data_IF_803814306489
#
_entry.id   IF_803814306489
#
_cell.length_a   1.000
_cell.length_b   1.000
_cell.length_c   1.000
_cell.angle_alpha   90.00
_cell.angle_beta   90.00
_cell.angle_gamma   90.00
#
_symmetry.space_group_name_H-M   'P 1'
#
loop_
_entity.id
_entity.type
_entity.pdbx_description
1 polymer ?
#
# COMPACT_ATOMS: atom_id res chain seq x y z
N UNK A 1 16.18 14.36 10.89
CA UNK A 1 15.12 15.34 10.07
C UNK A 1 13.85 15.07 11.10
N UNK A 2 12.83 16.44 11.60
CA UNK A 2 11.62 15.54 12.20
C UNK A 2 10.60 16.00 10.85
N UNK A 3 10.27 14.79 11.00
CA UNK A 3 9.60 14.29 10.30
C UNK A 3 8.10 15.34 9.99
N UNK A 4 7.16 15.20 11.53
CA UNK A 4 6.47 15.62 11.73
C UNK A 4 5.89 16.70 11.69
N UNK A 5 7.24 17.90 11.64
CA UNK A 5 6.99 19.38 11.83
C UNK A 5 7.42 19.81 9.94
N UNK A 6 8.00 18.96 9.53
CA UNK A 6 7.60 18.84 7.93
C UNK A 6 6.24 18.74 7.29
N UNK A 7 5.74 17.51 7.36
CA UNK A 7 4.44 16.98 7.62
C UNK A 7 3.36 18.36 7.72
N UNK A 8 3.70 19.05 9.21
CA UNK A 8 2.59 19.89 9.57
C UNK A 8 3.04 21.41 8.58
N UNK A 9 4.19 21.56 8.29
CA UNK A 9 4.93 22.75 7.76
C UNK A 9 4.00 22.63 5.69
N UNK A 10 3.85 21.39 5.68
CA UNK A 10 3.31 21.44 3.80
C UNK A 10 1.64 21.02 4.03
N UNK A 11 1.29 20.68 5.10
CA UNK A 11 -0.33 20.63 5.51
C UNK A 11 -0.77 22.01 5.58
N UNK A 12 -0.03 23.02 6.37
CA UNK A 12 -0.46 24.55 6.74
C UNK A 12 -0.50 25.29 5.67
N UNK A 13 0.30 24.80 4.69
CA UNK A 13 0.09 25.73 3.48
C UNK A 13 -0.72 25.04 2.09
N UNK A 14 -0.88 23.88 2.21
CA UNK A 14 -2.08 23.51 1.40
C UNK A 14 -3.21 22.90 1.52
N UNK A 15 -3.32 22.74 2.89
CA UNK A 15 -4.78 22.98 3.64
C UNK A 15 -5.25 24.13 3.99
N UNK A 16 -4.19 25.34 3.84
CA UNK A 16 -4.67 26.41 4.62
C UNK A 16 -6.44 27.35 4.13
N UNK A 17 -6.76 26.97 2.91
CA UNK A 17 -8.32 27.31 2.10
C UNK A 17 -9.25 26.78 3.19
N UNK A 18 -9.00 25.14 3.84
CA UNK A 18 -10.06 24.26 4.03
C UNK A 18 -10.37 24.78 6.09
N UNK A 19 -9.66 25.68 6.19
CA UNK A 19 -10.24 26.64 7.28
C UNK A 19 -10.02 25.11 8.87
N UNK A 20 -8.94 24.13 8.75
CA UNK A 20 -8.75 23.58 10.05
C UNK A 20 -7.34 24.40 11.07
N UNK A 21 -8.01 23.94 11.69
CA UNK A 21 -6.99 24.36 13.70
C UNK A 21 -5.64 24.00 13.61
N UNK A 22 -4.91 24.25 14.12
CA UNK A 22 -3.57 24.00 15.14
C UNK A 22 -3.92 22.22 15.19
N UNK A 23 -4.49 22.35 16.29
CA UNK A 23 -4.47 21.15 16.72
C UNK A 23 -4.83 20.25 15.64
N UNK A 24 -6.35 20.11 15.03
CA UNK A 24 -6.66 19.31 13.76
C UNK A 24 -5.20 19.18 12.89
N UNK A 25 -4.71 20.15 12.09
CA UNK A 25 -3.52 20.13 11.44
C UNK A 25 -2.22 19.19 12.16
N UNK A 26 -2.27 19.25 13.10
CA UNK A 26 -1.39 18.60 14.66
C UNK A 26 -1.61 16.60 14.26
N UNK A 27 -2.88 16.80 14.54
CA UNK A 27 -3.38 15.15 14.67
C UNK A 27 -3.60 14.76 12.90
N UNK A 28 -3.51 15.70 12.16
CA UNK A 28 -3.64 14.76 10.49
C UNK A 28 -1.97 14.51 10.45
N UNK A 29 -1.18 15.63 10.76
CA UNK A 29 0.73 15.38 10.62
C UNK A 29 0.64 13.85 11.61
N UNK A 30 0.42 13.92 12.86
CA UNK A 30 0.67 12.26 13.25
C UNK A 30 0.13 11.22 12.23
N UNK A 31 -1.31 11.10 11.73
CA UNK A 31 -1.82 10.34 11.34
C UNK A 31 -0.83 10.08 10.02
N UNK A 32 -0.36 11.10 8.98
CA UNK A 32 0.41 11.04 8.09
C UNK A 32 1.78 10.27 8.36
N UNK A 33 2.80 10.80 9.40
CA UNK A 33 4.03 10.49 10.00
C UNK A 33 3.81 9.11 10.45
N UNK A 34 2.69 8.54 11.05
CA UNK A 34 2.48 7.14 11.45
C UNK A 34 2.89 6.39 9.96
N UNK A 35 2.16 6.43 8.83
CA UNK A 35 1.69 5.82 7.46
C UNK A 35 2.65 6.01 6.78
N UNK A 36 3.44 6.73 6.90
CA UNK A 36 5.14 7.49 6.16
C UNK A 36 6.05 6.40 6.35
N UNK A 37 6.15 5.62 5.71
CA UNK A 37 7.52 4.29 6.08
C UNK A 37 8.57 5.51 4.58
N UNK A 38 10.24 5.39 5.61
CA UNK A 38 10.93 6.43 4.61
C UNK A 38 12.19 4.73 4.75
N UNK A 39 12.88 4.87 3.77
CA UNK A 39 14.18 4.21 3.69
C UNK A 39 14.82 4.95 4.71
N UNK A 40 15.65 4.59 5.40
CA UNK A 40 16.71 4.40 6.45
C UNK A 40 18.02 5.28 5.86
N UNK A 41 18.43 5.14 4.42
CA UNK A 41 19.29 5.65 3.72
C UNK A 41 18.68 6.75 2.95
N UNK A 42 17.67 7.50 3.26
CA UNK A 42 16.86 8.11 1.73
C UNK A 42 16.94 9.48 2.25
N UNK A 43 17.53 9.87 0.68
CA UNK A 43 18.26 11.53 1.05
C UNK A 43 17.15 12.46 1.24
N UNK A 44 17.42 13.55 1.42
CA UNK A 44 16.33 14.89 1.94
C UNK A 44 15.87 15.09 1.02
N UNK A 45 16.09 15.08 -0.35
CA UNK A 45 14.89 15.06 -1.06
C UNK A 45 14.11 13.72 -1.49
N UNK A 46 14.44 12.52 -1.03
CA UNK A 46 13.35 11.68 -1.37
C UNK A 46 12.83 11.76 0.01
N UNK A 47 13.33 12.08 0.88
CA UNK A 47 12.15 12.55 2.36
C UNK A 47 10.82 13.21 2.22
N UNK A 48 11.47 14.63 1.33
CA UNK A 48 10.66 15.47 1.26
C UNK A 48 9.70 15.30 0.42
N UNK A 49 10.34 14.43 -0.94
CA UNK A 49 8.83 14.03 -2.11
C UNK A 49 8.04 13.15 -1.26
N UNK A 50 8.46 11.82 -0.68
CA UNK A 50 8.07 11.08 0.16
C UNK A 50 6.40 11.67 0.86
N UNK A 51 6.94 12.61 1.80
CA UNK A 51 6.41 13.71 2.93
C UNK A 51 5.52 14.59 1.64
N UNK A 52 5.79 15.09 0.84
CA UNK A 52 4.85 15.50 -0.53
C UNK A 52 3.59 14.85 -0.67
N UNK A 53 4.32 13.64 -1.22
CA UNK A 53 3.08 12.71 -1.94
C UNK A 53 2.01 12.32 -0.96
N UNK A 54 2.45 11.71 0.70
CA UNK A 54 2.00 11.84 1.54
C UNK A 54 0.85 12.81 1.48
N UNK A 55 0.87 14.13 1.91
CA UNK A 55 0.49 15.01 2.17
C UNK A 55 -0.82 15.39 0.91
N UNK A 56 -0.60 15.32 0.04
CA UNK A 56 -1.31 15.24 -1.71
C UNK A 56 -2.24 14.01 -1.32
N UNK A 57 -2.13 13.15 -0.67
CA UNK A 57 -2.93 11.75 -0.98
C UNK A 57 -3.86 11.93 -0.13
N UNK A 58 -3.83 13.07 1.43
CA UNK A 58 -4.79 13.31 2.32
C UNK A 58 -5.94 14.51 2.28
N UNK A 59 -5.20 15.34 1.03
CA UNK A 59 -5.83 16.65 0.88
C UNK A 59 -7.32 16.62 0.34
N UNK A 60 -7.56 15.67 -0.60
CA UNK A 60 -9.10 15.26 -1.04
C UNK A 60 -9.99 14.75 0.10
N UNK A 61 -9.20 14.15 1.06
CA UNK A 61 -10.49 13.77 2.36
C UNK A 61 -10.31 14.85 3.47
N UNK A 62 -9.67 15.85 3.16
CA UNK A 62 -9.80 16.99 4.17
C UNK A 62 -10.62 18.11 3.79
N UNK A 63 -10.78 17.65 2.37
CA UNK A 63 -11.63 18.55 1.38
C UNK A 63 -13.74 17.92 1.66
N UNK A 64 -13.36 16.59 1.64
CA UNK A 64 -14.70 15.86 2.02
C UNK A 64 -15.15 16.16 3.45
N UNK A 65 -14.17 16.38 4.47
CA UNK A 65 -14.71 16.77 5.36
C UNK A 65 -14.61 18.52 5.82
N UNK A 66 -14.59 19.21 5.24
CA UNK A 66 -14.73 20.62 5.22
C UNK A 66 -16.07 20.76 4.50
N UNK A 67 -16.07 20.23 3.41
CA UNK A 67 -17.49 20.32 2.51
C UNK A 67 -18.32 19.07 3.93
N UNK A 68 -18.23 18.65 4.18
CA UNK A 68 -19.34 17.95 5.57
C UNK A 68 -19.65 18.66 6.12
N UNK A 69 -18.80 19.29 7.61
CA UNK A 69 -18.74 20.39 8.35
C UNK A 69 -19.28 21.43 8.03
N UNK A 70 -19.59 22.24 6.46
CA UNK A 70 -20.35 23.56 5.64
C UNK A 70 -21.45 22.98 5.62
N UNK A 71 -21.69 21.89 5.15
CA UNK A 71 -23.11 21.01 5.17
C UNK A 71 -24.43 21.30 6.10
N UNK A 72 -22.97 20.88 7.99
CA UNK A 72 -23.71 20.82 8.51
C UNK A 72 -23.93 22.54 9.40
N UNK A 73 -23.52 22.58 9.34
CA UNK A 73 -22.90 24.46 9.89
C UNK A 73 -24.66 24.96 8.94
N UNK A 74 -24.90 24.61 7.73
CA UNK A 74 -25.82 25.35 6.60
C UNK A 74 -27.00 24.76 7.07
N UNK A 75 -27.11 23.73 7.41
CA UNK A 75 -28.39 22.49 7.87
C UNK A 75 -28.65 23.03 9.53
N UNK A 76 -28.14 23.39 10.46
CA UNK A 76 -28.02 24.62 11.13
C UNK A 76 -28.46 26.06 11.57
N UNK A 77 -28.10 26.78 10.95
CA UNK A 77 -28.60 27.88 9.87
C UNK A 77 -29.90 27.94 9.32
N UNK A 78 -30.07 27.32 8.20
CA UNK A 78 -31.64 26.82 7.94
C UNK A 78 -32.38 26.10 9.05
N UNK A 79 -32.34 25.72 10.07
CA UNK A 79 -33.03 25.24 10.98
C UNK A 79 -33.73 26.31 12.11
N UNK A 80 -32.70 27.31 11.77
CA UNK A 80 -32.04 28.28 12.96
C UNK A 80 -32.09 29.41 12.50
N UNK A 81 -33.25 29.78 11.64
CA UNK A 81 -32.83 31.07 11.06
C UNK A 81 -33.01 32.11 12.42
N UNK A 82 -31.81 33.21 12.62
CA UNK A 82 -31.75 34.05 13.18
C UNK A 82 -32.35 35.28 12.19
N UNK A 83 -34.05 35.94 13.15
CA UNK A 83 -34.59 37.11 12.59
C UNK A 83 -33.83 38.40 12.56
N UNK A 84 -33.42 39.03 11.65
CA UNK A 84 -32.78 40.15 11.57
C UNK A 84 -33.74 41.29 12.25
N UNK A 85 -34.03 41.24 12.97
CA UNK A 85 -34.25 42.34 13.82
C UNK A 85 -33.62 43.90 13.76
N UNK A 86 -33.24 44.11 12.59
CA UNK A 86 -33.57 45.99 12.33
C UNK A 86 -33.60 46.35 13.53
N UNK A 87 -33.38 46.50 14.68
CA UNK A 87 -33.93 47.63 15.29
C UNK A 87 -32.36 48.36 16.01
N UNK A 88 -32.61 49.33 14.45
CA UNK A 88 -31.68 50.66 14.90
C UNK A 88 -32.02 51.13 16.35
N UNK A 89 -31.22 51.15 17.23
CA UNK A 89 -30.75 51.85 18.54
C UNK A 89 -29.65 52.43 18.83
N UNK A 90 -29.32 53.20 18.64
CA UNK A 90 -27.86 54.10 19.17
C UNK A 90 -27.55 53.75 20.10
N UNK A 91 -25.83 54.29 20.50
CA UNK A 91 -25.41 54.80 21.76
C UNK A 91 -24.68 53.31 22.71
N UNK A 92 -23.46 53.02 22.36
CA UNK A 92 -22.58 53.29 23.77
C UNK A 92 -21.93 52.37 24.52
N UNK A 93 -20.20 52.14 24.45
CA UNK A 93 -19.45 51.32 25.25
C UNK A 93 -19.59 49.91 25.88
N UNK A 94 -18.72 49.05 25.19
CA UNK A 94 -17.40 48.27 26.29
C UNK A 94 -18.06 47.77 27.24
N UNK A 95 -18.27 46.36 27.43
CA UNK A 95 -18.02 45.30 28.02
C UNK A 95 -17.72 43.77 27.46
N UNK A 96 -16.69 43.75 28.08
CA UNK A 96 -17.03 42.06 28.02
C UNK A 96 -17.88 41.56 29.16
N UNK A 97 -19.18 41.08 28.33
CA UNK A 97 -19.44 39.73 29.36
C UNK A 97 -19.91 39.07 28.49
N UNK A 98 -19.57 37.55 28.65
CA UNK A 98 -20.06 36.19 28.49
C UNK A 98 -21.46 36.16 29.36
N UNK A 99 -22.49 36.09 27.98
CA UNK A 99 -23.60 35.80 28.34
C UNK A 99 -24.08 34.29 28.23
N UNK A 100 -24.86 33.14 29.28
CA UNK A 100 -24.89 31.89 28.28
C UNK A 100 -26.37 32.37 27.71
N UNK A 101 -26.87 31.44 26.17
CA UNK A 101 -27.27 31.32 25.69
C UNK A 101 -28.47 30.75 26.89
N UNK A 102 -29.91 31.07 27.01
CA UNK A 102 -30.74 30.87 27.22
C UNK A 102 -32.04 29.91 26.05
N UNK A 103 -31.88 28.92 26.13
CA UNK A 103 -32.47 27.70 25.16
C UNK A 103 -34.06 27.89 25.91
N UNK A 104 -34.70 28.02 24.96
CA UNK A 104 -36.47 28.10 25.05
C UNK A 104 -37.37 27.32 23.75
N UNK A 105 -37.79 26.55 23.81
CA UNK A 105 -38.36 25.26 22.84
C UNK A 105 -39.57 25.96 22.17
N UNK A 106 -39.35 26.53 21.00
CA UNK A 106 -40.90 26.86 20.05
C UNK A 106 -40.79 25.86 19.05
N UNK A 107 -41.90 25.33 19.14
CA UNK A 107 -42.17 23.80 18.75
C UNK A 107 -42.79 24.44 16.97
N UNK A 108 -42.19 23.83 16.19
CA UNK A 108 -43.27 23.90 14.76
C UNK A 108 -42.54 24.66 13.45
N UNK A 109 -41.84 24.05 12.97
CA UNK A 109 -41.49 23.92 11.48
C UNK A 109 -41.56 22.73 10.75
N UNK A 110 -41.96 22.62 10.20
CA UNK A 110 -41.70 21.46 8.94
C UNK A 110 -40.40 21.51 8.17
N UNK A 111 -39.22 20.83 8.48
CA UNK A 111 -37.98 20.93 8.16
C UNK A 111 -38.58 20.19 6.47
N UNK A 112 -38.38 20.58 5.70
CA UNK A 112 -38.60 20.10 3.90
C UNK A 112 -36.75 19.43 3.85
N UNK A 113 -37.15 18.03 4.21
CA UNK A 113 -35.74 16.92 3.77
C UNK A 113 -35.92 17.09 2.41
N UNK A 114 -34.91 18.25 1.50
CA UNK A 114 -35.04 17.40 -0.07
C UNK A 114 -34.00 16.62 0.28
N UNK A 115 -33.67 15.52 0.72
CA UNK A 115 -33.12 14.58 0.73
C UNK A 115 -32.21 14.60 -0.89
N UNK A 116 -30.96 15.15 -0.97
CA UNK A 116 -30.35 15.30 -2.46
C UNK A 116 -28.81 15.14 -1.26
N UNK A 117 -28.88 13.62 -0.77
CA UNK A 117 -27.49 12.77 -0.37
C UNK A 117 -26.49 12.20 -0.82
N UNK A 118 -27.37 12.86 -2.33
CA UNK A 118 -25.51 12.42 -3.35
C UNK A 118 -24.61 12.99 -2.66
N UNK A 119 -23.47 12.30 -3.33
CA UNK A 119 -21.86 12.72 -2.83
C UNK A 119 -21.43 13.60 -4.08
N UNK A 120 -21.43 14.84 -4.10
CA UNK A 120 -20.88 15.80 -4.96
C UNK A 120 -20.02 15.08 -5.98
N UNK A 121 -20.03 15.31 -7.37
CA UNK A 121 -19.71 14.46 -8.30
C UNK A 121 -17.76 15.01 -8.40
N UNK A 122 -17.27 15.73 -7.60
CA UNK A 122 -15.76 15.72 -6.98
C UNK A 122 -15.37 14.57 -6.11
N UNK A 123 -16.35 14.36 -5.25
CA UNK A 123 -16.36 13.09 -4.11
C UNK A 123 -16.16 12.16 -5.24
N UNK A 124 -17.09 11.81 -5.91
CA UNK A 124 -17.04 10.53 -7.00
C UNK A 124 -15.82 10.44 -7.57
N UNK A 125 -15.27 11.17 -7.80
CA UNK A 125 -14.27 11.32 -8.81
C UNK A 125 -12.88 11.19 -7.92
N UNK A 126 -13.41 11.10 -6.60
CA UNK A 126 -11.57 11.02 -5.96
C UNK A 126 -12.14 9.16 -5.51
N UNK A 127 -13.13 8.54 -5.07
CA UNK A 127 -13.56 7.69 -4.77
C UNK A 127 -13.34 6.61 -6.04
N UNK A 128 -13.71 6.68 -7.29
CA UNK A 128 -13.30 6.27 -8.43
C UNK A 128 -11.46 6.21 -8.62
N UNK A 129 -10.92 7.76 -8.76
CA UNK A 129 -9.61 7.39 -8.63
C UNK A 129 -8.78 6.32 -6.97
N UNK A 130 -9.33 6.39 -6.01
CA UNK A 130 -9.10 5.69 -4.59
C UNK A 130 -9.12 4.51 -4.97
N UNK A 131 -10.35 3.44 -5.73
CA UNK A 131 -10.05 1.98 -6.19
C UNK A 131 -9.47 1.95 -7.28
N UNK A 132 -9.06 2.75 -8.32
CA UNK A 132 -8.03 2.51 -9.52
C UNK A 132 -6.38 2.40 -8.66
N UNK A 133 -6.38 3.17 -7.66
CA UNK A 133 -5.25 3.05 -6.67
C UNK A 133 -4.76 2.33 -5.95
N UNK A 134 -5.85 1.75 -5.54
CA UNK A 134 -6.11 0.38 -4.46
C UNK A 134 -6.25 -0.48 -5.55
N UNK A 135 -6.46 -0.94 -6.51
CA UNK A 135 -6.67 -1.94 -7.91
C UNK A 135 -4.89 -1.87 -7.88
N UNK A 136 -4.40 -1.03 -8.36
CA UNK A 136 -2.84 -0.47 -8.94
C UNK A 136 -1.61 -1.33 -7.95
N UNK A 137 -1.69 -0.63 -6.78
CA UNK A 137 -1.33 -1.42 -5.58
C UNK A 137 -1.36 -2.47 -5.28
N UNK A 138 -2.71 -3.39 -5.19
CA UNK A 138 -2.99 -4.45 -5.05
C UNK A 138 -2.14 -5.27 -6.50
N UNK A 139 -2.45 -4.82 -7.28
CA UNK A 139 -1.78 -5.41 -8.40
C UNK A 139 -0.09 -5.74 -8.23
N UNK A 140 0.69 -4.60 -7.99
CA UNK A 140 2.47 -4.24 -7.73
C UNK A 140 2.45 -4.86 -6.71
N UNK A 141 1.93 -5.16 -5.88
CA UNK A 141 2.09 -5.98 -4.43
C UNK A 141 1.73 -7.60 -5.07
N UNK A 142 1.33 -8.10 -5.53
CA UNK A 142 0.89 -9.32 -6.27
C UNK A 142 1.87 -9.42 -6.94
N UNK A 143 2.13 -8.91 -8.69
CA UNK A 143 3.43 -8.98 -8.84
C UNK A 143 4.85 -8.62 -8.09
N UNK A 144 4.90 -8.15 -7.16
CA UNK A 144 6.38 -8.46 -6.34
C UNK A 144 6.39 -9.56 -5.26
N UNK A 145 4.99 -9.96 -4.79
CA UNK A 145 5.65 -11.56 -4.36
C UNK A 145 5.68 -12.42 -5.38
N UNK A 146 5.15 -12.22 -6.60
CA UNK A 146 5.47 -13.34 -7.66
C UNK A 146 6.77 -13.52 -8.31
N UNK A 147 7.11 -11.85 -8.34
CA UNK A 147 8.95 -11.49 -9.22
C UNK A 147 9.62 -12.30 -7.90
N UNK A 148 9.79 -12.66 -6.45
CA UNK A 148 10.45 -12.73 -5.49
C UNK A 148 10.57 -14.27 -5.46
N UNK A 149 9.20 -15.33 -5.60
CA UNK A 149 9.29 -16.40 -5.79
C UNK A 149 10.30 -17.23 -7.21
N UNK A 150 9.93 -16.29 -7.91
CA UNK A 150 10.45 -16.75 -9.53
C UNK A 150 12.23 -16.17 -9.83
N UNK A 151 12.60 -14.86 -9.57
CA UNK A 151 13.84 -14.74 -9.56
C UNK A 151 14.67 -15.09 -9.92
N UNK A 152 14.72 -16.73 -9.68
CA UNK A 152 16.22 -17.37 -9.54
C UNK A 152 15.76 -18.66 -10.84
N UNK A 153 14.33 -18.56 -11.20
CA UNK A 153 13.84 -19.76 -11.51
C UNK A 153 14.37 -19.89 -13.55
N UNK A 154 14.49 -18.70 -14.10
CA UNK A 154 15.06 -18.65 -15.28
C UNK A 154 13.73 -18.05 -16.26
N UNK A 155 13.92 -19.39 -17.41
CA UNK A 155 12.44 -19.59 -18.06
C UNK A 155 11.44 -19.55 -17.66
N UNK A 156 11.12 -20.06 -16.85
CA UNK A 156 9.71 -20.38 -16.28
C UNK A 156 9.66 -18.91 -15.73
N UNK A 157 10.34 -18.51 -14.82
CA UNK A 157 9.89 -17.35 -14.23
C UNK A 157 9.38 -16.14 -15.03
N UNK A 158 10.14 -16.25 -16.33
CA UNK A 158 9.64 -15.03 -17.34
C UNK A 158 8.94 -15.17 -18.12
N UNK A 159 8.37 -16.83 -18.28
CA UNK A 159 6.91 -17.29 -18.66
C UNK A 159 5.83 -17.00 -18.18
N UNK A 160 5.84 -17.25 -16.40
CA UNK A 160 4.98 -17.14 -15.41
C UNK A 160 4.63 -16.03 -15.18
N UNK A 161 5.29 -15.09 -15.35
CA UNK A 161 5.33 -13.57 -15.34
C UNK A 161 4.57 -12.82 -15.99
N UNK A 162 4.90 -13.32 -17.83
CA UNK A 162 3.88 -12.77 -19.07
C UNK A 162 3.06 -13.59 -18.92
N UNK A 163 2.33 -14.69 -18.12
CA UNK A 163 1.08 -15.28 -17.85
C UNK A 163 0.54 -14.08 -16.74
N UNK A 164 1.32 -13.77 -16.00
CA UNK A 164 0.37 -13.00 -14.62
C UNK A 164 0.14 -11.89 -15.25
N UNK A 165 0.93 -10.90 -16.15
CA UNK A 165 0.53 -9.58 -16.59
C UNK A 165 -0.87 -9.95 -17.88
N UNK A 166 -1.25 -10.81 -17.65
CA UNK A 166 -2.51 -11.42 -18.83
C UNK A 166 -3.56 -12.06 -17.88
N UNK A 167 -3.33 -12.37 -16.66
CA UNK A 167 -4.56 -12.50 -15.86
C UNK A 167 -4.95 -11.22 -14.66
N UNK A 168 -6.49 -11.57 -13.96
CA UNK A 168 -6.75 -10.57 -13.54
C UNK A 168 -7.67 -11.69 -12.67
N UNK A 169 -7.30 -11.24 -11.46
CA UNK A 169 -7.85 -11.74 -9.93
C UNK A 169 -8.79 -10.71 -9.48
N UNK A 170 -9.58 -11.22 -9.06
CA UNK A 170 -11.03 -10.69 -8.42
C UNK A 170 -10.75 -10.32 -6.86
N UNK A 171 -10.19 -11.21 -6.09
CA UNK A 171 -9.19 -11.27 -4.86
C UNK A 171 -8.40 -11.45 -4.22
N UNK A 172 -7.67 -11.36 -3.37
CA UNK A 172 -6.64 -11.51 -2.72
C UNK A 172 -6.19 -12.96 -2.32
N UNK A 173 -7.03 -14.25 -2.34
CA UNK A 173 -7.51 -15.57 -2.36
C UNK A 173 -7.22 -15.62 -3.31
N UNK A 174 -7.90 -16.13 -4.20
CA UNK A 174 -7.28 -16.52 -6.12
C UNK A 174 -6.11 -16.24 -6.28
N UNK A 175 -5.34 -15.35 -6.13
CA UNK A 175 -3.78 -14.58 -6.09
C UNK A 175 -3.14 -15.72 -5.20
N UNK A 176 -3.65 -15.80 -4.15
CA UNK A 176 -2.50 -16.86 -3.12
C UNK A 176 -2.77 -18.40 -3.90
N UNK A 177 -4.28 -18.64 -3.94
CA UNK A 177 -4.26 -20.09 -4.47
C UNK A 177 -3.16 -20.36 -5.64
N UNK A 178 -3.41 -19.34 -7.01
CA UNK A 178 -2.50 -19.42 -7.67
C UNK A 178 -1.20 -18.97 -7.71
N UNK A 179 -0.49 -18.58 -6.49
CA UNK A 179 1.12 -18.48 -5.77
C UNK A 179 1.55 -19.51 -5.57
N UNK A 180 0.13 -20.83 -4.57
CA UNK A 180 0.73 -21.65 -4.52
C UNK A 180 0.55 -22.56 -5.66
N UNK A 181 -0.05 -22.67 -6.46
CA UNK A 181 -0.11 -23.56 -7.84
C UNK A 181 1.19 -23.11 -8.46
N UNK A 182 2.05 -22.06 -8.35
CA UNK A 182 2.93 -21.61 -9.53
C UNK A 182 3.90 -22.38 -8.64
N UNK A 183 4.19 -22.07 -7.18
CA UNK A 183 4.99 -22.48 -6.24
C UNK A 183 5.15 -24.49 -5.96
N UNK A 184 3.90 -24.88 -6.51
CA UNK A 184 4.21 -26.24 -6.38
C UNK A 184 5.00 -26.95 -8.17
N UNK A 185 4.06 -25.79 -9.27
CA UNK A 185 4.75 -26.22 -10.39
C UNK A 185 6.59 -25.95 -10.40
N UNK A 186 6.85 -24.79 -9.49
CA UNK A 186 8.52 -24.73 -9.17
C UNK A 186 9.39 -25.90 -8.84
N UNK A 187 8.27 -26.28 -7.79
CA UNK A 187 9.33 -27.94 -6.78
C UNK A 187 8.72 -28.95 -7.85
N UNK A 188 8.00 -29.02 -8.74
CA UNK A 188 7.95 -30.34 -9.81
C UNK A 188 9.48 -30.26 -10.73
N UNK A 189 9.25 -28.84 -11.24
CA UNK A 189 10.21 -28.77 -12.18
C UNK A 189 11.60 -28.82 -11.36
N UNK A 190 12.20 -28.55 -10.44
CA UNK A 190 12.99 -28.28 -9.84
C UNK A 190 13.68 -29.82 -9.02
N UNK A 191 12.16 -30.72 -9.01
CA UNK A 191 12.26 -32.18 -8.90
C UNK A 191 12.75 -32.76 -10.30
N UNK A 192 12.27 -32.39 -11.19
CA UNK A 192 12.54 -33.18 -12.51
C UNK A 192 13.66 -32.29 -13.25
N UNK A 193 14.11 -31.45 -12.94
CA UNK A 193 15.73 -31.15 -13.02
C UNK A 193 16.61 -32.19 -12.37
N UNK A 194 16.50 -31.66 -11.20
CA UNK A 194 17.17 -32.95 -10.29
C UNK A 194 17.73 -34.17 -10.63
N UNK A 195 16.34 -35.02 -11.13
CA UNK A 195 15.99 -36.31 -11.75
C UNK A 195 17.18 -36.78 -13.00
N UNK A 196 16.53 -35.38 -13.76
CA UNK A 196 17.37 -35.19 -15.10
C UNK A 196 19.13 -34.97 -15.18
N UNK A 197 18.84 -34.37 -14.42
CA UNK A 197 20.74 -34.21 -13.95
C UNK A 197 21.63 -35.52 -13.26
N UNK A 198 20.50 -36.39 -12.44
CA UNK A 198 21.09 -37.38 -11.84
C UNK A 198 20.74 -38.34 -12.84
N UNK A 199 20.00 -38.67 -13.54
CA UNK A 199 20.22 -40.01 -15.42
C UNK A 199 21.18 -39.48 -15.89
N UNK A 200 20.94 -38.11 -16.52
CA UNK A 200 22.83 -37.80 -16.94
C UNK A 200 23.94 -37.94 -16.78
N UNK A 201 23.70 -38.24 -15.21
CA UNK A 201 25.21 -37.91 -14.59
C UNK A 201 25.36 -39.57 -14.38
N UNK A 202 24.30 -40.52 -14.27
CA UNK A 202 24.25 -41.92 -14.05
C UNK A 202 24.41 -42.55 -15.66
N UNK A 203 23.97 -41.95 -16.06
CA UNK A 203 24.06 -42.36 -17.72
C UNK A 203 25.55 -42.07 -18.53
N UNK A 204 26.97 -42.24 -18.36
CA UNK A 204 27.69 -42.98 -18.78
C UNK A 204 27.76 -43.22 -20.20
N UNK A 205 27.89 -42.41 -21.29
CA UNK A 205 27.71 -42.73 -22.36
C UNK A 205 28.63 -43.52 -23.12
N UNK A 206 28.17 -44.83 -23.40
CA UNK A 206 28.95 -46.29 -23.87
C UNK A 206 29.90 -45.45 -24.69
N UNK A 207 31.15 -45.82 -24.62
CA UNK A 207 32.45 -45.02 -24.90
C UNK A 207 32.41 -45.78 -26.35
N UNK A 208 32.30 -45.25 -27.28
CA UNK A 208 31.83 -45.57 -28.54
C UNK A 208 33.30 -46.23 -29.16
N UNK A 209 33.69 -47.10 -28.93
CA UNK A 209 35.24 -47.94 -29.24
C UNK A 209 35.26 -48.84 -28.20
N UNK A 210 35.19 -49.76 -27.27
CA UNK A 210 35.77 -50.80 -26.38
C UNK A 210 34.53 -51.88 -26.69
N UNK A 211 34.72 -53.47 -27.53
CA UNK A 211 34.34 -54.55 -27.48
C UNK A 211 34.61 -55.09 -26.39
N UNK A 212 33.18 -55.64 -25.80
CA UNK A 212 32.77 -56.31 -24.75
C UNK A 212 33.94 -57.30 -24.40
N UNK A 213 34.81 -56.71 -23.13
CA UNK A 213 35.99 -57.50 -22.42
C UNK A 213 35.30 -57.64 -20.44
N UNK A 214 35.41 -58.80 -20.07
CA UNK A 214 34.53 -59.13 -19.16
C UNK A 214 34.70 -58.48 -17.89
N UNK A 215 34.03 -58.20 -16.73
CA UNK A 215 34.27 -58.65 -15.82
C UNK A 215 35.78 -57.92 -14.81
N UNK A 216 35.63 -56.95 -14.48
CA UNK A 216 37.51 -56.41 -13.21
C UNK A 216 36.65 -56.03 -12.14
N UNK A 217 36.16 -56.92 -11.16
CA UNK A 217 36.44 -56.38 -10.11
C UNK A 217 37.19 -55.18 -9.59
N UNK A 218 36.84 -54.28 -9.49
CA UNK A 218 37.94 -52.59 -9.24
C UNK A 218 38.41 -53.21 -7.54
N UNK A 219 39.35 -54.00 -7.65
CA UNK A 219 40.38 -53.63 -6.33
C UNK A 219 40.56 -52.68 -5.99
N UNK A 220 39.71 -52.22 -4.34
CA UNK A 220 39.59 -50.81 -3.59
C UNK A 220 41.14 -51.19 -3.39
N UNK A 221 42.13 -49.60 -3.90
CA UNK A 221 43.38 -49.71 -2.73
C UNK A 221 43.36 -50.36 -1.37
N UNK A 222 44.06 -50.92 -1.03
CA UNK A 222 44.16 -51.41 0.14
C UNK A 222 45.13 -50.83 1.42
N UNK A 223 44.38 -50.56 2.64
CA UNK A 223 44.93 -49.53 3.52
C UNK A 223 45.97 -49.30 3.61
N UNK A 224 47.04 -50.05 3.23
CA UNK A 224 48.58 -50.11 3.25
C UNK A 224 49.62 -48.99 2.27
N UNK A 225 48.43 -48.85 0.95
CA UNK A 225 49.10 -47.60 0.13
C UNK A 225 48.06 -46.10 0.63
N UNK A 226 47.09 -45.91 1.03
CA UNK A 226 46.51 -44.96 1.89
C UNK A 226 47.52 -44.40 2.55
N UNK A 227 48.38 -45.22 3.91
CA UNK A 227 48.51 -44.77 4.84
C UNK A 227 50.05 -44.50 4.55
N UNK A 228 50.51 -44.84 3.24
CA UNK A 228 51.74 -44.07 2.83
C UNK A 228 51.87 -43.12 2.20
N UNK A 229 50.59 -42.31 1.62
CA UNK A 229 50.24 -41.36 1.14
C UNK A 229 50.27 -40.38 2.00
N UNK A 230 49.73 -40.82 3.40
CA UNK A 230 49.23 -39.65 4.85
C UNK A 230 50.62 -39.10 5.25
N UNK A 231 52.03 -40.12 5.27
CA UNK A 231 52.84 -39.89 5.97
C UNK A 231 53.90 -39.37 4.64
N UNK A 232 53.59 -38.96 3.59
CA UNK A 232 54.05 -37.68 2.22
C UNK A 232 53.71 -36.21 2.73
N UNK A 233 52.75 -35.96 3.76
CA UNK A 233 52.35 -34.96 4.18
C UNK A 233 52.80 -33.97 5.59
#
# INVERSE_FOLDING_TARGET
>A
MNKKQLILKSLKTKAKAFGFNKKELESIADAVSDNLELAEDASDEDVNAAIETAVDAVLPFLKVSQSAASRAIQAYKDAHPVEDNDSDDGDDENALATKPFKSSPKKGSKAQTTTDDETPAWAQRLFDRLDKIEGEKTTDKRQSKLQKLLENTGSFGKRTMKAFARMKFENDEEFEEYLEEVQSDLDELNQERANDGLSKLGSVPPAKGAKADKEKEVELMSDDELDKLAKEF
#
